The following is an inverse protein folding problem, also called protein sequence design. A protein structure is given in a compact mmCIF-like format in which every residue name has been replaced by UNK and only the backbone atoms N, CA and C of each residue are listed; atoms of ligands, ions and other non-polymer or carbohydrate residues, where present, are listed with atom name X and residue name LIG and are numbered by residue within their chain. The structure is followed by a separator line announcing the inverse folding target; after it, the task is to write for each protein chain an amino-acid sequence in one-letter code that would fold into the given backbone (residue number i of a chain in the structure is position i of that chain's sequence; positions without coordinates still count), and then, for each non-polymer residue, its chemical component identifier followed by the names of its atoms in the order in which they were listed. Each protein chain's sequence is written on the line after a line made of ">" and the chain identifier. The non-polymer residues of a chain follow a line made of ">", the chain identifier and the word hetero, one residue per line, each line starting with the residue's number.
data_IF_438857765091
#
_entry.id   IF_438857765091
#
_cell.length_a   1.000
_cell.length_b   1.000
_cell.length_c   1.000
_cell.angle_alpha   90.00
_cell.angle_beta   90.00
_cell.angle_gamma   90.00
#
_symmetry.space_group_name_H-M   'P 1'
#
loop_
_entity.id
_entity.type
_entity.pdbx_description
1 polymer ?
#
# COMPACT_ATOMS: atom_id res chain seq x y z
N UNK A 1 -9.27 -9.60 -6.15
CA UNK A 1 -10.40 -9.64 -5.15
C UNK A 1 -9.42 -9.35 -3.82
N UNK A 2 -8.28 -9.15 -3.13
CA UNK A 2 -7.84 -8.39 -2.00
C UNK A 2 -7.60 -6.60 -2.08
N UNK A 3 -7.17 -6.28 -3.78
CA UNK A 3 -7.55 -5.10 -3.29
C UNK A 3 -8.89 -4.25 -3.27
N UNK A 4 -10.31 -5.24 -3.85
CA UNK A 4 -11.19 -4.31 -3.85
C UNK A 4 -11.65 -4.19 -2.43
N UNK A 5 -11.27 -5.20 -1.42
CA UNK A 5 -11.61 -5.66 -0.14
C UNK A 5 -11.03 -4.79 0.79
N UNK A 6 -9.54 -4.22 0.48
CA UNK A 6 -8.84 -3.67 1.03
C UNK A 6 -9.39 -1.72 0.93
N UNK A 7 -9.64 -1.41 -0.41
CA UNK A 7 -10.09 0.02 -0.57
C UNK A 7 -11.56 -0.30 0.01
N UNK A 8 -12.04 -1.23 0.22
CA UNK A 8 -13.92 -0.75 0.93
C UNK A 8 -13.52 -0.29 2.45
N UNK A 9 -12.42 -1.55 2.96
CA UNK A 9 -12.02 -0.96 4.34
C UNK A 9 -11.47 0.26 4.47
N UNK A 10 -10.56 0.89 4.16
CA UNK A 10 -10.19 1.74 4.35
C UNK A 10 -9.80 2.60 3.11
N UNK A 11 -10.74 3.52 2.62
CA UNK A 11 -11.21 4.63 1.68
C UNK A 11 -9.96 5.38 1.35
N UNK A 12 -9.48 5.99 2.24
CA UNK A 12 -8.43 6.77 2.69
C UNK A 12 -6.91 6.11 2.73
N UNK A 13 -7.01 4.89 1.98
CA UNK A 13 -5.50 4.10 1.97
C UNK A 13 -4.68 4.96 1.28
N UNK A 14 -3.59 5.58 1.59
CA UNK A 14 -2.50 6.19 0.83
C UNK A 14 -1.12 5.54 1.24
N UNK A 15 0.15 5.93 0.32
CA UNK A 15 1.29 6.01 0.69
C UNK A 15 1.96 6.56 1.41
N UNK A 16 3.04 6.33 2.21
CA UNK A 16 3.61 7.18 3.37
C UNK A 16 4.79 7.88 2.36
N UNK A 17 4.94 8.95 2.45
CA UNK A 17 5.83 9.75 2.18
C UNK A 17 7.12 9.60 2.73
N UNK A 18 7.97 9.44 1.71
CA UNK A 18 9.61 9.21 2.28
C UNK A 18 9.91 8.11 2.55
N UNK A 19 8.92 7.05 2.34
CA UNK A 19 9.03 5.68 2.15
C UNK A 19 8.40 4.93 0.93
N UNK A 20 9.16 5.26 0.10
CA UNK A 20 9.16 4.43 -1.20
C UNK A 20 9.43 3.17 -1.47
N UNK A 21 8.50 2.30 -2.26
CA UNK A 21 9.14 1.16 -2.74
C UNK A 21 10.34 0.18 -3.07
N UNK A 22 10.82 -0.21 -2.54
CA UNK A 22 12.13 -0.93 -3.06
C UNK A 22 11.88 -1.96 -3.64
N UNK A 23 11.71 -1.78 -5.14
CA UNK A 23 11.56 -3.35 -5.85
C UNK A 23 13.20 -4.26 -6.20
N UNK A 24 12.72 -5.51 -6.01
CA UNK A 24 14.44 -6.87 -5.69
C UNK A 24 13.60 -7.50 -6.76
N UNK A 25 14.45 -8.01 -7.09
CA UNK A 25 14.26 -10.03 -7.57
C UNK A 25 14.75 -8.99 -9.31
N UNK A 26 15.16 -10.13 -9.87
CA UNK A 26 15.34 -10.38 -11.71
C UNK A 26 15.10 -10.84 -12.64
N UNK A 27 14.14 -12.26 -11.99
CA UNK A 27 12.71 -12.55 -12.84
C UNK A 27 11.73 -12.43 -12.43
N UNK A 28 11.23 -12.17 -11.12
CA UNK A 28 9.97 -11.37 -10.01
C UNK A 28 10.50 -10.67 -9.88
N UNK A 29 10.26 -9.28 -10.39
CA UNK A 29 10.42 -8.20 -9.71
C UNK A 29 9.26 -7.92 -8.82
N UNK A 30 9.52 -7.75 -7.23
CA UNK A 30 8.62 -7.33 -6.51
C UNK A 30 8.70 -6.23 -5.39
N UNK A 31 8.30 -5.25 -4.53
CA UNK A 31 8.64 -4.55 -3.37
C UNK A 31 8.88 -5.98 -2.14
N UNK A 32 9.51 -5.57 -1.17
CA UNK A 32 9.53 -6.19 0.11
C UNK A 32 8.28 -6.12 1.16
N UNK A 33 8.32 -4.54 0.91
CA UNK A 33 7.59 -3.80 1.92
C UNK A 33 6.73 -3.07 0.80
N UNK A 34 5.70 -2.27 1.58
CA UNK A 34 5.00 -1.45 0.89
C UNK A 34 4.23 -0.81 2.49
N UNK A 35 5.24 0.52 2.61
CA UNK A 35 4.31 1.10 3.19
C UNK A 35 3.40 1.89 3.12
N UNK A 36 2.08 2.33 4.09
CA UNK A 36 0.76 2.82 3.69
C UNK A 36 0.58 3.21 5.35
N UNK A 37 -0.56 4.41 5.00
CA UNK A 37 -1.31 5.30 5.59
C UNK A 37 -2.73 4.82 5.61
N UNK A 38 -3.64 4.65 6.31
CA UNK A 38 -4.99 3.92 6.28
C UNK A 38 -5.96 5.23 6.51
N UNK A 39 -5.31 6.60 6.36
CA UNK A 39 -6.26 7.85 6.63
C UNK A 39 -6.85 7.53 8.42
N UNK A 40 -7.35 8.93 8.42
CA UNK A 40 -8.54 9.24 9.31
C UNK A 40 -9.84 8.74 8.81
N UNK A 41 -10.68 7.45 9.72
CA UNK A 41 -12.32 7.70 9.40
C UNK A 41 -13.05 8.71 10.06
N UNK A 42 -12.97 10.12 9.48
CA UNK A 42 -13.92 11.15 10.18
C UNK A 42 -15.36 10.05 10.89
N UNK A 43 -15.53 10.54 12.19
CA UNK A 43 -16.99 9.74 12.20
C UNK A 43 -18.07 10.35 11.31
#
# INVERSE_FOLDING_TARGET
>A
LAVRLLLLRFPHLSLVPGKEPVFRGWEFRAPTTLHVSLGVRHP
#
